data_IF_166321514880
#
_entry.id   IF_166321514880
#
_cell.length_a   1.000
_cell.length_b   1.000
_cell.length_c   1.000
_cell.angle_alpha   90.00
_cell.angle_beta   90.00
_cell.angle_gamma   90.00
#
_symmetry.space_group_name_H-M   'P 1'
#
loop_
_entity.id
_entity.type
_entity.pdbx_description
1 polymer ?
#
# COMPACT_ATOMS: atom_id res chain seq x y z
N UNK A 1 8.80 -39.37 6.23
CA UNK A 1 8.52 -38.11 6.26
C UNK A 1 9.76 -37.42 7.02
N UNK A 2 11.10 -38.03 6.53
CA UNK A 2 12.12 -37.52 6.80
C UNK A 2 12.42 -36.22 6.00
N UNK A 3 12.89 -35.32 6.53
CA UNK A 3 13.35 -33.78 5.88
C UNK A 3 12.26 -32.82 6.25
N UNK A 4 10.71 -33.04 6.86
CA UNK A 4 10.28 -31.98 6.78
C UNK A 4 10.38 -30.73 7.66
N UNK A 5 10.84 -29.24 7.48
CA UNK A 5 11.15 -27.89 8.57
C UNK A 5 10.02 -27.95 9.39
N UNK A 6 9.81 -27.45 10.44
CA UNK A 6 8.85 -27.21 10.50
C UNK A 6 8.29 -25.35 10.19
N UNK A 7 7.86 -24.60 10.21
CA UNK A 7 7.57 -23.23 10.70
C UNK A 7 7.99 -22.68 11.80
N UNK A 8 8.11 -21.72 12.08
CA UNK A 8 8.21 -20.70 13.68
C UNK A 8 7.51 -21.02 14.22
N UNK A 9 6.95 -21.02 15.41
CA UNK A 9 6.03 -21.04 16.22
C UNK A 9 5.40 -19.60 16.12
N UNK A 10 5.65 -18.43 15.90
CA UNK A 10 5.00 -17.36 15.61
C UNK A 10 3.98 -17.35 13.78
N UNK A 11 3.93 -18.42 13.62
CA UNK A 11 3.14 -18.97 12.81
C UNK A 11 1.67 -18.66 13.49
N UNK A 12 1.51 -19.39 14.66
CA UNK A 12 0.41 -19.73 15.31
C UNK A 12 -0.22 -18.44 15.61
N UNK A 13 0.60 -17.53 15.62
CA UNK A 13 0.20 -16.30 16.42
C UNK A 13 -0.44 -15.40 15.51
N UNK A 14 0.02 -15.55 14.20
CA UNK A 14 -0.90 -15.13 12.70
C UNK A 14 -1.86 -15.83 12.43
N UNK A 15 -2.25 -17.27 12.86
CA UNK A 15 -3.48 -17.61 12.89
C UNK A 15 -4.37 -17.23 13.39
N UNK A 16 -3.96 -16.48 14.38
CA UNK A 16 -5.06 -16.68 15.99
C UNK A 16 -5.09 -14.88 15.94
N UNK A 17 -4.32 -14.15 14.83
CA UNK A 17 -4.24 -12.46 15.09
C UNK A 17 -5.48 -12.03 14.75
N UNK A 18 -6.88 -12.71 13.45
CA UNK A 18 -7.95 -11.64 14.00
C UNK A 18 -8.91 -12.28 14.97
N UNK A 19 -8.62 -13.72 15.87
CA UNK A 19 -9.68 -14.02 17.13
C UNK A 19 -8.77 -13.36 18.35
N UNK A 20 -7.78 -13.13 18.47
CA UNK A 20 -6.85 -12.41 19.42
C UNK A 20 -7.43 -10.98 19.65
N UNK A 21 -7.67 -10.20 18.75
CA UNK A 21 -8.21 -8.97 18.54
C UNK A 21 -9.69 -8.93 19.27
N UNK A 22 -10.34 -10.02 18.60
CA UNK A 22 -11.81 -9.64 19.47
C UNK A 22 -11.51 -10.62 20.75
N UNK A 23 -11.35 -11.09 21.25
CA UNK A 23 -10.81 -12.03 22.48
C UNK A 23 -10.46 -10.74 23.59
N UNK A 24 -9.69 -10.44 23.22
CA UNK A 24 -8.76 -8.65 23.81
C UNK A 24 -9.52 -7.80 24.14
N UNK A 25 -10.92 -7.41 23.24
CA UNK A 25 -11.71 -6.19 23.74
C UNK A 25 -12.50 -6.60 24.77
N UNK A 26 -13.10 -7.65 25.26
CA UNK A 26 -13.63 -7.66 26.50
C UNK A 26 -12.90 -7.63 27.90
N UNK A 27 -11.79 -8.16 27.69
CA UNK A 27 -10.58 -7.83 28.94
C UNK A 27 -10.08 -6.58 29.22
N UNK A 28 -9.63 -5.74 27.60
CA UNK A 28 -9.74 -4.67 28.01
C UNK A 28 -10.64 -3.67 28.13
N UNK A 29 -11.83 -4.03 27.89
CA UNK A 29 -13.18 -2.93 28.56
C UNK A 29 -13.14 -3.36 30.46
N UNK A 30 -12.79 -4.49 30.69
CA UNK A 30 -12.63 -5.06 32.30
C UNK A 30 -11.68 -4.44 33.03
N UNK A 31 -10.47 -4.15 32.13
CA UNK A 31 -9.08 -3.79 32.79
C UNK A 31 -9.42 -1.98 33.00
N UNK A 32 -10.26 -1.57 32.07
CA UNK A 32 -10.47 -0.13 32.03
C UNK A 32 -11.51 0.37 32.96
N UNK A 33 -12.75 -0.15 33.39
CA UNK A 33 -13.49 -0.25 34.53
C UNK A 33 -12.98 -0.27 36.22
N UNK A 34 -11.61 -1.12 35.87
CA UNK A 34 -10.64 -0.97 37.33
C UNK A 34 -11.67 -1.81 38.24
N UNK A 35 -12.61 -3.07 37.61
CA UNK A 35 -13.44 -3.69 38.35
C UNK A 35 -12.57 -5.34 38.28
N UNK A 36 -11.85 -5.41 39.46
CA UNK A 36 -11.65 -6.71 39.49
C UNK A 36 -12.56 -8.03 39.40
N UNK A 37 -13.45 -7.94 40.13
CA UNK A 37 -14.59 -9.17 39.57
C UNK A 37 -14.96 -8.90 38.13
N UNK A 38 -15.31 -7.64 38.03
CA UNK A 38 -15.35 -7.85 36.17
C UNK A 38 -14.38 -8.89 35.44
N UNK A 39 -12.98 -8.04 35.57
CA UNK A 39 -11.91 -8.50 35.38
C UNK A 39 -11.29 -10.08 35.39
N UNK A 40 -11.93 -10.48 36.47
CA UNK A 40 -11.89 -12.00 36.75
C UNK A 40 -12.76 -12.64 36.33
N UNK A 41 -14.02 -12.14 35.97
CA UNK A 41 -15.05 -12.89 35.42
C UNK A 41 -15.06 -13.17 33.58
N UNK A 42 -14.26 -11.85 33.39
CA UNK A 42 -13.94 -11.87 31.59
C UNK A 42 -12.58 -12.82 31.39
N UNK A 43 -11.65 -12.64 32.18
CA UNK A 43 -10.36 -13.43 32.74
C UNK A 43 -10.84 -15.35 32.08
N UNK A 44 -11.81 -15.21 33.13
CA UNK A 44 -12.10 -16.65 33.08
C UNK A 44 -13.11 -17.11 31.40
N UNK A 45 -13.92 -16.07 31.01
CA UNK A 45 -14.58 -16.67 29.87
C UNK A 45 -13.85 -16.46 28.74
N UNK A 46 -13.24 -15.39 28.50
CA UNK A 46 -12.04 -15.21 27.51
C UNK A 46 -10.89 -16.23 27.30
N UNK A 47 -10.76 -16.67 28.45
CA UNK A 47 -9.54 -17.27 28.79
C UNK A 47 -9.29 -18.99 28.50
N UNK A 48 -10.78 -19.32 28.58
CA UNK A 48 -11.21 -20.53 28.05
C UNK A 48 -11.20 -20.32 26.51
N UNK A 49 -11.70 -19.36 26.23
CA UNK A 49 -11.53 -19.01 24.60
C UNK A 49 -10.21 -18.81 24.14
N UNK A 50 -9.59 -18.02 24.61
CA UNK A 50 -8.14 -17.88 24.10
C UNK A 50 -7.22 -18.96 24.40
N UNK A 51 -7.29 -20.10 25.48
CA UNK A 51 -6.69 -21.10 25.65
C UNK A 51 -7.27 -22.60 24.19
N UNK A 52 -8.38 -22.17 23.84
CA UNK A 52 -9.07 -23.27 22.65
C UNK A 52 -8.27 -23.08 21.25
N UNK A 53 -7.89 -21.65 21.31
CA UNK A 53 -7.94 -21.07 20.35
C UNK A 53 -6.11 -21.22 20.14
N UNK A 54 -5.75 -20.79 20.97
CA UNK A 54 -4.12 -21.42 21.20
C UNK A 54 -4.09 -22.74 20.54
N UNK A 55 -4.70 -23.66 21.59
CA UNK A 55 -4.42 -25.32 21.33
C UNK A 55 -5.06 -25.71 19.61
N UNK A 56 -6.16 -24.82 18.89
CA UNK A 56 -6.49 -25.12 17.63
C UNK A 56 -5.40 -24.36 16.73
N UNK A 57 -4.62 -23.02 17.11
CA UNK A 57 -3.55 -22.82 16.48
C UNK A 57 -2.26 -23.93 16.21
N UNK A 58 -1.95 -24.17 17.72
CA UNK A 58 -1.27 -25.43 17.76
C UNK A 58 -0.93 -26.60 17.07
N UNK A 59 -2.35 -26.93 17.21
CA UNK A 59 -2.82 -28.16 16.33
C UNK A 59 -2.92 -28.05 14.90
N UNK A 60 -2.71 -27.04 13.94
CA UNK A 60 -3.02 -26.84 12.84
C UNK A 60 -1.08 -26.29 12.90
N UNK A 61 -0.48 -25.45 13.88
CA UNK A 61 1.15 -25.32 13.53
C UNK A 61 1.84 -26.72 13.05
N UNK A 62 1.77 -27.86 13.97
CA UNK A 62 2.33 -28.98 14.12
C UNK A 62 2.43 -29.54 13.18
N UNK A 63 1.13 -29.81 12.21
CA UNK A 63 1.50 -30.28 10.56
C UNK A 63 2.09 -29.57 9.48
N UNK A 64 2.15 -28.25 9.62
CA UNK A 64 2.53 -26.86 8.80
C UNK A 64 4.49 -27.42 8.86
N UNK A 65 4.87 -27.50 7.91
CA UNK A 65 6.34 -27.58 7.46
C UNK A 65 6.52 -26.61 5.85
N UNK A 66 8.20 -26.94 5.83
CA UNK A 66 8.59 -26.51 4.42
C UNK A 66 10.21 -27.47 4.26
N UNK A 67 10.08 -27.99 2.79
CA UNK A 67 11.05 -28.76 2.50
C UNK A 67 11.96 -28.16 0.89
N UNK A 68 13.14 -28.17 1.06
CA UNK A 68 13.86 -28.35 -0.59
C UNK A 68 13.76 -29.84 -0.71
N UNK A 69 13.28 -30.01 -2.39
CA UNK A 69 13.32 -31.13 -2.94
C UNK A 69 13.67 -31.01 -4.32
N UNK A 70 14.79 -31.69 -4.82
CA UNK A 70 14.71 -31.51 -6.33
C UNK A 70 14.93 -29.99 -6.44
N UNK A 71 15.64 -29.12 -5.80
CA UNK A 71 15.48 -27.38 -6.07
C UNK A 71 14.01 -26.65 -5.98
N UNK A 72 13.14 -27.62 -5.90
CA UNK A 72 11.79 -26.94 -5.56
C UNK A 72 11.88 -27.30 -4.06
N UNK A 73 10.71 -25.91 -4.05
CA UNK A 73 10.01 -25.63 -2.59
C UNK A 73 9.03 -26.36 -2.43
N UNK A 74 8.89 -27.51 -1.33
CA UNK A 74 7.41 -28.15 -1.22
C UNK A 74 7.05 -27.45 0.50
N UNK A 75 6.00 -27.39 0.48
CA UNK A 75 5.31 -26.51 1.63
C UNK A 75 3.62 -27.14 1.48
N UNK A 76 3.79 -27.87 3.21
CA UNK A 76 2.76 -28.57 3.09
C UNK A 76 1.83 -27.98 4.06
N UNK A 77 0.58 -27.76 4.36
CA UNK A 77 -0.20 -27.61 5.14
C UNK A 77 -1.54 -28.54 5.11
N UNK A 78 -2.25 -27.86 6.18
CA UNK A 78 -3.56 -28.68 7.04
C UNK A 78 -3.34 -29.89 7.74
N UNK A 79 -4.76 -29.77 8.47
CA UNK A 79 -4.75 -30.82 9.73
C UNK A 79 -5.14 -32.05 8.91
N UNK A 80 -6.77 -31.90 8.35
CA UNK A 80 -7.58 -33.13 8.13
C UNK A 80 -7.04 -33.01 6.68
N UNK A 81 -7.30 -32.40 5.90
CA UNK A 81 -6.51 -32.06 4.45
C UNK A 81 -5.40 -31.33 4.05
N UNK A 82 -4.40 -32.48 3.76
CA UNK A 82 -3.17 -32.12 3.38
C UNK A 82 -3.15 -31.60 2.15
N UNK A 83 -2.69 -29.79 1.89
CA UNK A 83 -2.54 -29.43 0.76
C UNK A 83 -0.69 -29.38 0.66
N UNK A 84 -0.36 -30.00 -0.02
CA UNK A 84 0.99 -29.55 -0.60
C UNK A 84 1.58 -28.67 -1.97
N UNK A 85 1.89 -27.94 -1.76
CA UNK A 85 1.84 -26.54 -2.50
C UNK A 85 3.57 -26.87 -2.87
N UNK A 86 3.72 -27.16 -4.44
CA UNK A 86 5.26 -27.31 -5.01
C UNK A 86 5.63 -26.08 -5.67
N UNK A 87 6.56 -25.60 -5.43
CA UNK A 87 6.75 -24.05 -6.37
C UNK A 87 8.18 -24.65 -6.87
N UNK A 88 8.60 -24.38 -7.99
CA UNK A 88 10.10 -23.96 -8.61
C UNK A 88 10.62 -22.94 -8.58
N UNK A 89 12.37 -22.65 -8.42
CA UNK A 89 12.37 -21.06 -8.21
C UNK A 89 12.12 -20.19 -9.67
N UNK A 90 11.35 -21.22 -10.30
CA UNK A 90 11.48 -20.35 -11.78
C UNK A 90 10.25 -19.59 -11.99
N UNK A 91 9.23 -20.29 -11.00
CA UNK A 91 7.67 -19.60 -10.54
C UNK A 91 7.84 -18.46 -9.54
N UNK A 92 8.70 -18.43 -8.75
CA UNK A 92 8.61 -17.16 -7.95
C UNK A 92 9.23 -15.93 -8.70
N UNK A 93 8.33 -15.28 -9.10
CA UNK A 93 8.89 -13.71 -9.53
C UNK A 93 9.29 -12.72 -8.62
N UNK A 94 8.74 -12.66 -7.28
CA UNK A 94 9.95 -11.81 -6.32
C UNK A 94 8.97 -12.68 -4.40
N UNK A 95 10.39 -12.26 -3.68
CA UNK A 95 10.16 -12.60 -2.70
C UNK A 95 10.40 -11.22 -1.83
N UNK A 96 9.55 -12.28 -0.58
CA UNK A 96 10.14 -10.27 0.61
C UNK A 96 10.02 -10.91 1.96
N UNK A 97 11.55 -10.42 2.71
CA UNK A 97 11.46 -10.91 3.68
C UNK A 97 11.13 -9.89 4.68
N UNK A 98 10.11 -9.58 6.24
CA UNK A 98 10.23 -8.95 6.35
C UNK A 98 10.27 -9.35 8.21
N UNK A 99 11.26 -8.60 9.00
CA UNK A 99 11.62 -8.78 10.58
C UNK A 99 11.08 -7.50 11.12
N UNK A 100 10.11 -7.81 11.67
CA UNK A 100 9.83 -6.75 12.90
C UNK A 100 10.06 -6.78 13.86
N UNK A 101 10.22 -5.60 14.77
CA UNK A 101 10.98 -5.59 16.62
C UNK A 101 10.58 -6.79 17.09
N UNK A 102 9.36 -7.11 16.95
CA UNK A 102 8.83 -8.68 17.96
C UNK A 102 9.48 -9.24 17.27
N UNK A 103 9.09 -9.91 15.75
CA UNK A 103 9.90 -11.23 15.34
C UNK A 103 11.01 -11.50 15.63
N UNK A 104 11.90 -10.15 15.34
CA UNK A 104 13.90 -10.39 15.78
C UNK A 104 13.76 -10.77 17.36
N UNK A 105 13.02 -10.45 18.47
CA UNK A 105 13.41 -10.79 19.59
C UNK A 105 12.91 -12.34 19.76
N UNK A 106 12.39 -12.79 18.74
CA UNK A 106 11.37 -14.19 18.45
C UNK A 106 12.60 -15.10 17.58
N UNK A 107 13.36 -14.16 17.08
CA UNK A 107 14.52 -15.06 15.91
C UNK A 107 13.45 -15.78 14.79
N UNK A 108 12.12 -15.09 14.24
CA UNK A 108 11.38 -15.06 13.32
C UNK A 108 11.61 -14.12 12.32
N UNK A 109 11.50 -14.48 10.73
CA UNK A 109 11.33 -13.82 10.16
C UNK A 109 9.91 -13.94 9.06
N UNK A 110 9.31 -13.03 8.74
CA UNK A 110 8.09 -13.39 7.79
C UNK A 110 8.34 -13.75 6.51
N UNK A 111 8.24 -14.35 5.63
CA UNK A 111 8.80 -14.21 4.34
C UNK A 111 7.67 -14.47 3.43
N UNK A 112 7.53 -13.65 2.39
CA UNK A 112 6.07 -14.00 1.41
C UNK A 112 7.06 -13.99 0.00
N UNK A 113 6.27 -15.25 -0.65
CA UNK A 113 6.63 -15.15 -2.28
C UNK A 113 5.49 -14.87 -2.87
N UNK A 114 5.85 -14.22 -4.76
CA UNK A 114 4.98 -13.96 -5.06
C UNK A 114 5.12 -15.12 -6.68
N UNK A 115 4.31 -16.04 -6.73
CA UNK A 115 4.73 -16.50 -7.90
C UNK A 115 3.98 -15.66 -9.45
N UNK A 116 5.09 -16.34 -10.33
CA UNK A 116 5.01 -15.75 -11.63
C UNK A 116 3.49 -15.59 -12.20
N UNK A 117 3.05 -16.30 -12.34
CA UNK A 117 1.35 -16.81 -12.76
C UNK A 117 0.52 -16.86 -11.48
N UNK A 118 -0.55 -15.64 -11.98
CA UNK A 118 -2.14 -16.23 -10.94
C UNK A 118 -3.20 -16.85 -11.48
N UNK A 119 -2.36 -18.26 -10.99
CA UNK A 119 -3.47 -19.50 -10.62
C UNK A 119 -4.50 -19.64 -10.04
N UNK A 120 -5.33 -21.05 -9.99
CA UNK A 120 -6.53 -20.97 -8.97
C UNK A 120 -5.95 -20.83 -7.54
N UNK A 121 -3.85 -20.71 -7.62
CA UNK A 121 -3.33 -21.02 -6.03
C UNK A 121 -3.23 -19.34 -5.23
N UNK A 122 -2.82 -18.92 -4.27
CA UNK A 122 -3.09 -17.99 -3.33
C UNK A 122 -2.27 -17.04 -4.12
N UNK A 123 -2.51 -15.77 -4.12
CA UNK A 123 -1.53 -14.41 -5.07
C UNK A 123 -0.37 -14.36 -4.17
N UNK A 124 -0.12 -15.23 -3.15
CA UNK A 124 0.97 -14.25 -2.18
C UNK A 124 1.27 -15.81 -0.88
N UNK A 125 2.05 -16.36 -0.76
CA UNK A 125 2.16 -17.38 -0.22
C UNK A 125 3.16 -16.83 1.11
N UNK A 126 2.78 -16.81 2.54
CA UNK A 126 3.37 -16.09 3.56
C UNK A 126 3.78 -17.15 4.56
N UNK A 127 5.35 -17.38 4.76
CA UNK A 127 5.88 -18.27 5.52
C UNK A 127 6.59 -17.65 6.70
N UNK A 128 6.36 -18.19 7.88
CA UNK A 128 7.26 -17.82 9.08
C UNK A 128 8.32 -18.65 9.68
N UNK A 129 9.46 -18.44 8.92
CA UNK A 129 10.60 -18.81 9.38
C UNK A 129 11.52 -18.48 10.32
N UNK A 130 12.30 -19.23 10.72
CA UNK A 130 13.75 -18.77 11.51
C UNK A 130 14.63 -17.80 10.57
N UNK A 131 14.63 -16.85 11.15
CA UNK A 131 15.68 -15.74 10.52
C UNK A 131 16.59 -16.32 9.61
N UNK A 132 17.50 -17.08 10.04
CA UNK A 132 18.52 -17.50 9.37
C UNK A 132 17.61 -18.75 8.36
N UNK A 133 17.10 -19.59 8.32
CA UNK A 133 16.29 -20.52 7.30
C UNK A 133 15.68 -19.64 6.31
N UNK A 134 15.09 -18.25 6.62
CA UNK A 134 14.60 -17.47 5.36
C UNK A 134 16.01 -16.76 4.34
N UNK A 135 16.50 -16.53 4.93
CA UNK A 135 17.72 -15.94 4.42
C UNK A 135 18.33 -16.75 3.57
N UNK A 136 18.91 -18.30 4.02
CA UNK A 136 19.59 -19.04 3.27
C UNK A 136 18.34 -19.49 2.11
N UNK A 137 17.11 -20.23 2.61
CA UNK A 137 16.20 -20.04 1.62
C UNK A 137 15.94 -19.01 0.22
N UNK A 138 16.15 -17.90 0.91
CA UNK A 138 16.03 -16.51 0.01
C UNK A 138 17.35 -16.60 -0.94
N UNK A 139 18.53 -16.76 -0.34
CA UNK A 139 19.79 -17.07 -1.67
C UNK A 139 19.53 -18.92 -2.63
N UNK A 140 18.83 -19.49 -1.89
CA UNK A 140 18.89 -20.29 -2.85
C UNK A 140 17.67 -20.06 -3.68
N UNK A 141 16.61 -19.34 -3.50
CA UNK A 141 15.62 -19.52 -4.32
C UNK A 141 15.75 -17.99 -5.59
N UNK A 142 16.38 -17.43 -4.86
CA UNK A 142 16.34 -15.98 -5.50
C UNK A 142 18.10 -15.46 -5.52
N UNK A 143 19.12 -15.91 -5.82
CA UNK A 143 20.30 -16.08 -5.52
C UNK A 143 20.99 -14.17 -5.95
N UNK A 144 21.52 -14.20 -4.97
CA UNK A 144 22.22 -12.46 -5.19
C UNK A 144 23.19 -12.58 -5.20
N UNK A 145 23.96 -12.05 -6.76
CA UNK A 145 25.16 -12.01 -6.60
C UNK A 145 25.83 -10.22 -6.60
N UNK A 146 26.67 -10.30 -4.93
CA UNK A 146 27.19 -8.66 -4.82
C UNK A 146 27.52 -7.78 -5.69
N UNK A 147 26.64 -7.10 -6.13
CA UNK A 147 26.74 -5.90 -7.43
C UNK A 147 26.84 -4.09 -6.78
N UNK A 148 27.22 -3.33 -7.11
CA UNK A 148 27.53 -2.02 -6.72
C UNK A 148 25.63 -1.55 -6.35
N UNK A 149 25.72 -0.83 -5.89
CA UNK A 149 24.32 -0.34 -5.29
C UNK A 149 23.91 0.49 -6.23
N UNK A 150 23.14 0.37 -7.48
CA UNK A 150 22.08 0.83 -8.24
C UNK A 150 21.57 2.49 -7.72
N UNK A 151 20.91 2.41 -6.69
CA UNK A 151 20.25 3.70 -5.80
C UNK A 151 20.73 3.42 -4.48
N UNK A 152 21.62 4.58 -3.77
CA UNK A 152 21.46 4.99 -2.48
C UNK A 152 20.89 6.57 -2.67
N UNK A 153 20.01 6.54 -1.44
CA UNK A 153 19.13 7.93 -1.26
C UNK A 153 20.22 8.96 -0.50
N UNK A 154 20.69 10.10 -1.26
CA UNK A 154 21.19 10.98 -0.14
C UNK A 154 20.57 11.51 0.85
N UNK A 155 20.96 12.20 1.57
CA UNK A 155 20.30 12.45 3.14
C UNK A 155 19.21 13.19 2.72
N UNK A 156 18.94 14.52 1.58
CA UNK A 156 17.58 14.52 1.36
C UNK A 156 16.72 13.94 0.69
N UNK A 157 17.54 12.50 0.14
CA UNK A 157 16.42 11.74 -1.22
C UNK A 157 15.82 10.81 -0.11
N UNK A 158 16.72 10.63 1.33
CA UNK A 158 15.57 10.15 2.12
C UNK A 158 14.51 11.06 2.60
N UNK A 159 14.59 12.07 2.97
CA UNK A 159 13.45 12.99 3.09
C UNK A 159 12.64 12.88 2.31
N UNK A 160 12.78 13.34 1.01
CA UNK A 160 11.74 13.43 -0.06
C UNK A 160 10.89 11.67 -0.20
N UNK A 161 12.09 10.41 0.05
CA UNK A 161 11.19 9.29 -0.08
C UNK A 161 10.39 9.19 0.98
N UNK A 162 10.93 9.77 2.43
CA UNK A 162 9.48 9.59 3.51
C UNK A 162 8.55 10.70 3.26
N UNK A 163 8.72 11.62 2.88
CA UNK A 163 7.40 12.84 2.26
C UNK A 163 6.81 11.90 1.68
N UNK A 164 6.94 11.87 0.51
CA UNK A 164 6.07 10.60 -0.58
C UNK A 164 5.17 9.41 -0.31
N UNK A 165 5.85 8.94 0.94
CA UNK A 165 5.27 7.80 1.16
C UNK A 165 5.04 7.82 2.41
N UNK A 166 4.78 8.95 3.45
CA UNK A 166 4.21 9.25 4.32
C UNK A 166 2.57 8.95 3.78
N UNK A 167 1.51 7.92 3.75
CA UNK A 167 0.08 8.02 3.61
C UNK A 167 -0.17 8.11 5.25
N UNK A 168 0.40 8.84 5.61
CA UNK A 168 -0.15 8.54 7.45
C UNK A 168 -1.72 9.19 7.75
N UNK A 169 -1.88 10.38 6.90
CA UNK A 169 -3.38 11.02 6.97
C UNK A 169 -4.58 10.17 7.38
N UNK A 170 -4.92 9.11 6.41
CA UNK A 170 -5.72 8.27 7.27
C UNK A 170 -5.56 7.81 8.48
N UNK A 171 -4.28 7.03 8.65
CA UNK A 171 -3.91 5.72 9.22
C UNK A 171 -3.74 6.87 10.65
N UNK A 172 -4.04 8.04 10.90
CA UNK A 172 -3.25 8.61 11.96
C UNK A 172 -4.67 9.56 12.23
N UNK A 173 -5.46 9.34 11.59
CA UNK A 173 -6.76 10.29 11.62
C UNK A 173 -7.67 9.38 12.57
N UNK A 174 -7.36 7.87 12.26
CA UNK A 174 -8.38 6.52 12.92
C UNK A 174 -7.66 6.54 14.06
N UNK A 175 -6.42 6.32 14.07
CA UNK A 175 -5.51 6.53 15.66
C UNK A 175 -5.98 7.37 16.45
N UNK A 176 -6.31 8.77 15.38
CA UNK A 176 -6.69 9.94 16.54
C UNK A 176 -8.11 9.45 16.74
N UNK A 177 -9.09 9.42 15.84
CA UNK A 177 -10.55 9.31 17.06
C UNK A 177 -10.59 7.72 17.52
N UNK A 178 -9.28 6.91 17.13
CA UNK A 178 -9.72 6.03 18.30
C UNK A 178 -9.08 6.20 19.56
N UNK A 179 -8.40 6.97 19.96
CA UNK A 179 -7.50 7.76 20.98
C UNK A 179 -8.97 8.75 21.65
N UNK A 180 -9.17 9.72 20.92
CA UNK A 180 -10.19 10.03 21.53
C UNK A 180 -11.38 9.55 21.56
N UNK A 181 -11.77 8.61 21.54
CA UNK A 181 -12.52 7.28 21.89
C UNK A 181 -12.37 6.42 22.77
N UNK A 182 -11.07 6.55 23.18
CA UNK A 182 -10.21 5.93 24.06
C UNK A 182 -10.05 6.69 25.73
N UNK A 183 -10.25 7.73 26.25
CA UNK A 183 -10.68 8.50 27.07
C UNK A 183 -11.21 7.80 27.70
N UNK A 184 -11.09 7.05 27.97
CA UNK A 184 -11.81 6.03 29.14
C UNK A 184 -11.30 4.43 29.08
N UNK A 185 -9.96 4.19 28.01
CA UNK A 185 -9.22 3.32 27.85
C UNK A 185 -7.58 3.14 28.25
N UNK A 186 -7.32 4.52 29.17
CA UNK A 186 -5.64 4.44 28.92
C UNK A 186 -5.13 4.52 30.72
N UNK A 187 -4.43 4.29 31.21
CA UNK A 187 -3.52 3.78 32.72
C UNK A 187 -3.27 5.71 32.74
N UNK A 188 -3.15 5.95 33.77
CA UNK A 188 -2.96 7.15 34.84
C UNK A 188 -1.52 7.78 33.80
N UNK A 189 -0.75 6.71 33.37
CA UNK A 189 0.86 7.11 32.84
C UNK A 189 0.49 7.64 30.77
N UNK A 190 -0.33 6.93 30.51
CA UNK A 190 -0.87 6.98 29.25
C UNK A 190 -1.41 8.36 28.73
N UNK A 191 -2.36 8.67 30.00
CA UNK A 191 -3.22 9.78 30.28
C UNK A 191 -2.47 11.21 30.61
N UNK A 192 -0.97 11.02 31.28
CA UNK A 192 -0.53 12.56 31.45
C UNK A 192 0.83 12.26 30.36
N UNK A 193 1.23 11.12 29.39
CA UNK A 193 1.84 11.29 28.08
C UNK A 193 1.43 11.74 26.89
N UNK A 194 -0.63 11.27 27.20
CA UNK A 194 -1.35 12.24 26.16
C UNK A 194 -1.98 13.70 26.46
N UNK A 195 -1.74 14.41 27.59
CA UNK A 195 -2.20 15.23 28.53
C UNK A 195 -0.69 16.18 27.65
N UNK A 196 0.17 16.01 27.75
CA UNK A 196 1.48 16.49 27.85
C UNK A 196 1.31 16.90 25.94
N UNK A 197 1.13 15.51 25.18
CA UNK A 197 0.83 15.42 24.05
C UNK A 197 -0.03 16.68 23.17
N UNK A 198 -1.06 16.60 24.28
CA UNK A 198 -2.30 17.18 23.58
C UNK A 198 -1.70 18.90 24.45
N UNK A 199 -1.07 19.21 25.38
CA UNK A 199 -0.29 20.65 25.92
C UNK A 199 0.27 21.51 24.65
N UNK A 200 1.18 20.20 23.88
CA UNK A 200 2.03 20.71 22.57
C UNK A 200 0.89 21.16 21.25
N UNK A 201 0.79 20.30 21.63
CA UNK A 201 -0.57 20.14 20.01
C UNK A 201 -1.67 21.78 20.37
N UNK A 202 -1.73 22.26 21.31
CA UNK A 202 -2.46 23.45 21.73
C UNK A 202 -2.23 24.37 21.67
N UNK A 203 -0.24 24.44 22.05
CA UNK A 203 0.43 25.24 21.94
C UNK A 203 0.74 25.91 20.38
N UNK A 204 0.56 25.33 19.56
CA UNK A 204 0.68 25.14 18.08
C UNK A 204 -0.84 25.30 17.70
N UNK A 205 -2.05 24.78 18.25
CA UNK A 205 -2.92 25.28 17.63
C UNK A 205 -3.12 26.88 17.76
N UNK A 206 -3.31 27.59 19.13
CA UNK A 206 -2.89 28.95 19.40
C UNK A 206 -2.04 29.62 18.76
N UNK A 207 -0.59 29.23 18.28
CA UNK A 207 0.02 29.89 17.07
C UNK A 207 -0.75 29.90 15.85
N UNK A 208 -1.59 28.92 15.32
CA UNK A 208 -2.57 28.68 14.14
C UNK A 208 -3.55 29.52 14.11
N UNK A 209 -4.04 29.84 15.64
CA UNK A 209 -5.50 30.87 15.58
C UNK A 209 -5.20 32.02 15.40
N UNK A 210 -4.15 32.37 15.40
CA UNK A 210 -3.85 34.11 15.14
C UNK A 210 -4.07 34.54 13.71
N UNK A 211 -4.35 33.56 12.91
CA UNK A 211 -4.03 33.50 11.20
C UNK A 211 -5.62 33.24 10.73
N UNK A 212 -5.66 32.18 11.40
CA UNK A 212 -7.26 30.81 11.36
C UNK A 212 -8.24 30.90 11.89
N UNK A 213 -9.59 30.65 11.63
CA UNK A 213 -10.58 30.60 12.64
C UNK A 213 -10.50 29.82 12.96
N UNK A 214 -11.28 28.86 14.43
CA UNK A 214 -10.51 28.51 15.68
C UNK A 214 -10.62 26.89 15.06
N UNK A 215 -11.77 26.56 13.88
CA UNK A 215 -12.47 24.95 13.84
C UNK A 215 -11.23 24.99 12.49
N UNK A 216 -10.72 25.37 12.06
CA UNK A 216 -9.59 25.38 10.89
C UNK A 216 -8.53 25.29 11.30
N UNK A 217 -7.76 25.92 12.74
CA UNK A 217 -6.89 25.62 13.32
C UNK A 217 -7.06 24.69 13.71
N UNK A 218 -7.82 24.06 14.44
CA UNK A 218 -7.82 22.50 15.07
C UNK A 218 -7.68 21.21 14.04
N UNK A 219 -8.28 21.65 12.82
CA UNK A 219 -8.21 20.44 11.56
C UNK A 219 -6.58 20.62 11.17
N UNK A 220 -6.12 21.78 10.86
CA UNK A 220 -4.62 21.87 10.37
C UNK A 220 -3.66 21.48 11.57
N UNK A 221 -3.68 21.67 12.62
CA UNK A 221 -2.71 21.52 13.91
C UNK A 221 -3.19 19.64 13.68
N UNK A 222 -4.33 19.01 13.85
CA UNK A 222 -4.16 17.28 13.99
C UNK A 222 -3.80 16.60 12.63
N UNK A 223 -4.06 17.28 11.68
CA UNK A 223 -3.58 17.06 9.94
C UNK A 223 -1.82 17.27 10.47
N UNK A 224 -1.45 17.90 10.39
CA UNK A 224 0.00 18.32 11.12
C UNK A 224 0.89 17.25 11.89
N UNK A 225 0.07 17.14 12.84
CA UNK A 225 0.48 16.19 14.10
C UNK A 225 0.63 14.94 13.41
N UNK A 226 -0.25 14.52 12.72
CA UNK A 226 -0.69 13.27 12.18
C UNK A 226 0.19 12.90 10.90
N UNK A 227 0.56 13.74 10.08
CA UNK A 227 1.21 13.60 9.12
C UNK A 227 2.93 13.83 9.70
N UNK A 228 3.04 14.44 10.92
CA UNK A 228 4.19 14.20 11.49
C UNK A 228 4.57 12.82 11.83
N UNK A 229 4.16 12.21 12.31
CA UNK A 229 3.78 10.65 12.72
C UNK A 229 4.05 9.88 11.78
N UNK A 230 3.50 10.38 10.65
CA UNK A 230 3.84 9.60 9.41
C UNK A 230 5.32 9.79 8.90
N UNK A 231 5.72 11.02 8.52
CA UNK A 231 7.13 11.31 8.36
C UNK A 231 7.93 10.71 9.50
N UNK A 232 8.13 10.55 10.87
CA UNK A 232 8.37 9.74 11.56
C UNK A 232 8.84 8.25 11.38
N UNK A 233 7.51 7.71 11.23
CA UNK A 233 7.50 6.24 10.59
C UNK A 233 7.90 6.06 9.75
N UNK A 234 8.03 7.39 8.28
CA UNK A 234 8.64 6.97 6.78
C UNK A 234 10.22 6.45 7.42
N UNK A 235 10.16 7.61 8.25
CA UNK A 235 12.27 7.74 8.57
C UNK A 235 12.80 6.46 9.14
N UNK A 236 11.98 5.69 9.97
CA UNK A 236 12.38 4.58 10.45
C UNK A 236 12.38 3.53 9.36
N UNK A 237 11.30 3.34 8.29
CA UNK A 237 11.16 2.66 7.35
C UNK A 237 12.51 2.78 5.94
N UNK A 238 13.00 3.89 5.91
CA UNK A 238 13.44 4.76 4.72
C UNK A 238 14.63 4.59 5.03
N UNK A 239 15.63 4.17 6.26
CA UNK A 239 16.91 4.27 7.04
C UNK A 239 17.59 3.07 6.79
N UNK A 240 18.80 2.97 6.44
CA UNK A 240 20.03 2.42 5.01
C UNK A 240 19.28 1.37 4.38
N UNK A 241 17.64 2.24 3.56
CA UNK A 241 17.93 2.01 2.38
C UNK A 241 18.61 1.82 1.18
N UNK A 242 18.58 1.01 0.34
CA UNK A 242 19.83 0.70 -0.66
C UNK A 242 19.07 -0.57 -2.19
N UNK A 243 19.31 -0.08 -2.95
CA UNK A 243 18.88 -1.13 -4.48
C UNK A 243 20.01 -1.32 -4.94
N UNK A 244 20.06 -2.76 -5.26
CA UNK A 244 21.28 -3.29 -6.16
C UNK A 244 20.31 -3.74 -7.65
N UNK A 245 20.92 -3.78 -8.60
CA UNK A 245 20.62 -4.27 -9.47
C UNK A 245 21.76 -5.08 -10.53
N UNK A 246 21.17 -6.46 -10.13
CA UNK A 246 22.05 -7.36 -11.05
C UNK A 246 21.38 -8.41 -12.27
N UNK A 247 21.96 -8.66 -12.80
CA UNK A 247 21.41 -9.38 -14.37
C UNK A 247 20.00 -10.25 -13.97
N UNK A 248 20.63 -10.84 -13.19
CA UNK A 248 18.90 -11.87 -12.66
C UNK A 248 18.31 -10.90 -11.61
N UNK A 249 18.35 -10.25 -10.97
CA UNK A 249 17.79 -10.02 -9.73
C UNK A 249 17.76 -8.52 -9.32
N UNK A 250 16.93 -7.80 -8.85
CA UNK A 250 16.63 -6.11 -8.32
C UNK A 250 16.12 -6.60 -7.23
N UNK A 251 17.24 -6.29 -6.14
CA UNK A 251 17.09 -6.07 -4.67
C UNK A 251 16.77 -4.63 -4.14
N UNK A 252 15.76 -4.68 -3.02
CA UNK A 252 15.72 -3.30 -2.46
C UNK A 252 15.77 -3.63 -0.95
N UNK A 253 16.65 -3.07 -0.40
CA UNK A 253 16.80 -3.34 0.91
C UNK A 253 16.91 -2.53 2.09
N UNK A 254 16.25 -2.22 3.22
CA UNK A 254 16.13 -1.02 4.43
C UNK A 254 15.22 -1.41 5.38
N UNK A 255 14.97 -0.04 6.05
CA UNK A 255 14.52 -0.37 7.30
C UNK A 255 15.03 -0.16 8.46
N UNK A 256 14.87 0.26 9.72
CA UNK A 256 15.34 0.35 11.10
C UNK A 256 14.65 -0.94 11.96
N UNK A 257 13.34 -0.13 12.16
CA UNK A 257 12.42 -0.93 13.02
C UNK A 257 12.28 -2.07 12.33
N UNK A 258 11.73 -2.14 11.08
CA UNK A 258 11.18 -3.29 10.15
C UNK A 258 12.03 -3.70 9.24
N UNK A 259 12.82 -3.82 9.40
CA UNK A 259 13.74 -4.91 8.16
C UNK A 259 13.11 -5.64 6.97
N UNK A 260 13.08 -5.16 5.87
CA UNK A 260 12.36 -5.32 4.78
C UNK A 260 13.57 -5.68 3.37
N UNK A 261 13.43 -6.69 2.69
CA UNK A 261 14.46 -7.36 1.78
C UNK A 261 13.65 -7.49 0.89
N UNK A 262 13.21 -6.85 -0.38
CA UNK A 262 12.36 -7.45 -1.41
C UNK A 262 13.60 -7.90 -2.86
N UNK A 263 13.46 -9.41 -2.60
CA UNK A 263 14.27 -9.71 -4.35
C UNK A 263 13.57 -10.15 -5.36
N UNK A 264 13.56 -8.91 -6.85
CA UNK A 264 12.38 -9.37 -7.90
C UNK A 264 13.70 -9.34 -9.30
N UNK A 265 12.65 -10.56 -9.81
CA UNK A 265 13.73 -11.47 -10.69
C UNK A 265 13.05 -10.42 -12.06
N UNK A 266 13.50 -9.29 -12.94
CA UNK A 266 13.71 -7.98 -13.54
C UNK A 266 12.92 -9.02 -14.93
N UNK A 267 13.08 -10.08 -15.18
CA UNK A 267 11.91 -10.79 -16.21
C UNK A 267 10.27 -11.25 -15.82
N UNK A 268 10.67 -11.31 -14.64
CA UNK A 268 8.58 -11.01 -13.99
C UNK A 268 8.16 -9.88 -13.92
N UNK A 269 9.15 -8.40 -14.22
CA UNK A 269 8.39 -7.34 -13.81
C UNK A 269 7.10 -7.15 -14.75
N UNK A 270 6.15 -7.15 -14.06
CA UNK A 270 4.89 -7.30 -14.80
C UNK A 270 4.70 -5.90 -15.07
N UNK A 271 4.63 -4.67 -14.15
CA UNK A 271 4.74 -3.28 -14.27
C UNK A 271 5.42 -2.21 -13.66
N UNK A 272 6.13 -1.38 -14.09
CA UNK A 272 6.47 0.01 -13.40
C UNK A 272 5.56 1.27 -13.21
N UNK A 273 5.52 1.69 -12.04
CA UNK A 273 4.48 2.56 -11.96
C UNK A 273 5.22 3.79 -11.08
N UNK A 274 5.21 4.78 -11.76
CA UNK A 274 5.93 6.17 -11.47
C UNK A 274 4.49 6.99 -11.48
N UNK A 275 4.67 7.54 -9.46
CA UNK A 275 3.39 7.84 -8.91
C UNK A 275 3.76 9.54 -8.35
N UNK A 276 2.66 10.05 -9.14
CA UNK A 276 3.25 11.77 -9.15
C UNK A 276 1.74 12.72 -7.78
N UNK A 277 2.48 12.54 -6.66
CA UNK A 277 1.35 13.20 -6.01
C UNK A 277 1.79 14.44 -6.11
N UNK A 278 0.57 15.55 -5.58
CA UNK A 278 0.78 16.99 -6.03
C UNK A 278 2.15 17.50 -5.12
N UNK A 279 2.40 16.89 -4.08
CA UNK A 279 3.95 17.12 -3.56
C UNK A 279 4.75 16.47 -4.60
N UNK A 280 4.47 15.57 -4.62
CA UNK A 280 5.79 14.53 -5.74
C UNK A 280 5.94 15.80 -7.03
N UNK A 281 5.16 16.33 -7.41
CA UNK A 281 5.20 17.39 -8.88
C UNK A 281 5.92 18.60 -8.20
N UNK A 282 5.28 19.18 -6.84
CA UNK A 282 5.75 20.18 -6.35
C UNK A 282 7.83 20.56 -6.50
N UNK A 283 7.82 19.23 -6.15
CA UNK A 283 9.18 18.92 -5.44
C UNK A 283 9.63 18.29 -6.94
N UNK A 284 9.57 18.13 -7.68
CA UNK A 284 10.28 17.44 -9.39
C UNK A 284 10.65 16.45 -9.17
N UNK A 285 9.85 15.15 -7.64
CA UNK A 285 10.19 14.13 -7.30
C UNK A 285 9.60 13.29 -7.02
N UNK A 286 9.57 11.64 -7.92
CA UNK A 286 8.37 11.08 -7.88
C UNK A 286 8.90 9.64 -7.54
N UNK A 287 7.92 8.72 -6.60
CA UNK A 287 8.50 7.65 -6.15
C UNK A 287 7.99 6.43 -7.70
N UNK A 288 8.90 5.45 -7.39
CA UNK A 288 8.87 4.31 -8.60
C UNK A 288 8.59 3.33 -7.95
N UNK A 289 7.23 2.36 -8.05
CA UNK A 289 7.22 1.06 -7.99
C UNK A 289 7.47 -0.03 -8.83
N UNK A 290 7.85 -1.04 -8.32
CA UNK A 290 7.78 -2.17 -9.56
C UNK A 290 6.84 -3.04 -9.02
N UNK A 291 5.87 -4.01 -9.92
CA UNK A 291 4.98 -4.86 -9.48
C UNK A 291 5.44 -5.91 -10.19
N UNK A 292 5.68 -7.32 -9.74
CA UNK A 292 6.40 -8.22 -9.92
C UNK A 292 4.99 -9.80 -9.92
N UNK A 293 5.11 -10.56 -11.21
CA UNK A 293 3.79 -11.69 -10.87
C UNK A 293 2.57 -11.06 -9.73
N UNK A 294 2.47 -12.29 -9.11
CA UNK A 294 0.98 -12.28 -8.58
C UNK A 294 1.01 -10.61 -7.23
N UNK A 295 2.28 -9.82 -7.12
CA UNK A 295 2.43 -8.79 -6.24
C UNK A 295 1.57 -8.41 -6.17
N UNK A 296 0.34 -7.75 -5.61
CA UNK A 296 -0.34 -6.77 -6.07
C UNK A 296 -0.04 -5.02 -5.20
N UNK A 297 2.04 -5.16 -5.14
CA UNK A 297 2.45 -3.74 -4.89
C UNK A 297 2.74 -3.75 -3.18
N UNK A 298 3.39 -3.87 -2.74
CA UNK A 298 4.16 -3.09 -1.73
C UNK A 298 4.39 -1.66 -1.86
N UNK A 299 3.74 -0.89 -0.86
CA UNK A 299 3.54 0.56 -1.09
C UNK A 299 5.40 1.01 -0.82
N UNK A 300 6.05 0.02 -1.43
CA UNK A 300 7.74 0.55 -1.17
C UNK A 300 8.21 1.00 -2.11
N UNK A 301 8.85 2.30 -2.53
CA UNK A 301 9.13 2.97 -3.89
C UNK A 301 10.40 2.22 -4.34
N UNK A 302 10.50 1.61 -5.13
CA UNK A 302 12.10 0.77 -5.42
C UNK A 302 13.20 2.43 -5.18
N UNK A 303 13.14 3.67 -6.12
CA UNK A 303 13.50 4.91 -5.94
C UNK A 303 12.23 5.29 -5.95
N UNK A 304 13.24 7.14 -5.91
CA UNK A 304 12.91 8.50 -6.48
C UNK A 304 13.40 8.79 -7.56
N UNK A 305 12.78 9.25 -8.50
CA UNK A 305 13.15 9.81 -9.58
C UNK A 305 13.26 11.24 -9.54
N UNK A 306 14.28 11.51 -10.35
CA UNK A 306 14.49 13.73 -10.41
C UNK A 306 13.61 13.55 -11.95
N UNK A 307 12.35 14.43 -11.87
CA UNK A 307 12.10 14.59 -13.83
C UNK A 307 13.28 15.14 -14.47
N UNK A 308 14.09 16.12 -13.51
CA UNK A 308 14.77 16.70 -14.53
C UNK A 308 16.10 15.86 -14.75
N UNK A 309 16.02 14.50 -14.46
CA UNK A 309 17.04 13.61 -14.55
C UNK A 309 16.53 12.92 -16.07
N UNK A 310 15.79 13.28 -16.42
CA UNK A 310 15.11 12.43 -17.71
C UNK A 310 14.91 10.89 -17.53
N UNK A 311 14.47 10.26 -18.66
CA UNK A 311 14.07 8.62 -18.74
C UNK A 311 15.51 7.80 -18.26
N UNK A 312 16.64 8.54 -18.54
CA UNK A 312 17.94 7.55 -18.21
C UNK A 312 17.91 6.55 -16.68
N UNK A 313 17.58 6.87 -15.56
CA UNK A 313 17.73 6.20 -14.16
C UNK A 313 16.42 5.14 -14.17
N UNK A 314 15.55 5.67 -14.99
CA UNK A 314 14.32 4.10 -15.20
C UNK A 314 14.75 3.17 -16.46
N UNK A 315 15.94 3.86 -17.14
CA UNK A 315 15.96 2.65 -17.95
C UNK A 315 17.00 1.93 -17.55
N UNK A 316 18.05 2.48 -16.44
CA UNK A 316 19.05 1.55 -15.58
C UNK A 316 18.18 0.46 -14.46
N UNK A 317 17.28 1.23 -14.38
CA UNK A 317 16.50 0.17 -13.57
C UNK A 317 15.85 -1.26 -14.68
N UNK A 318 14.75 -0.66 -15.94
CA UNK A 318 14.19 -1.52 -16.60
C UNK A 318 14.71 -1.06 -17.99
N UNK A 319 15.44 -1.87 -18.57
CA UNK A 319 15.81 -1.24 -20.33
C UNK A 319 14.49 -0.51 -20.81
N UNK A 320 13.63 -1.64 -20.73
CA UNK A 320 12.19 -1.31 -21.84
C UNK A 320 11.74 -0.13 -21.31
N UNK A 321 11.88 0.62 -20.48
CA UNK A 321 11.17 1.66 -19.40
C UNK A 321 10.88 2.64 -20.47
N UNK A 322 9.96 3.11 -20.66
CA UNK A 322 8.87 3.83 -21.15
C UNK A 322 8.17 5.39 -20.77
N UNK A 323 8.25 6.40 -20.61
CA UNK A 323 7.18 7.37 -20.28
C UNK A 323 6.30 7.93 -21.06
N UNK A 324 4.89 7.40 -20.64
CA UNK A 324 3.60 7.76 -21.31
C UNK A 324 3.62 9.34 -21.78
N UNK A 325 3.53 9.48 -23.28
CA UNK A 325 3.35 10.91 -23.38
C UNK A 325 2.98 12.02 -22.39
N UNK A 326 2.96 13.57 -22.47
CA UNK A 326 1.67 14.23 -21.59
C UNK A 326 0.98 14.11 -21.92
N UNK A 327 0.53 13.24 -23.14
CA UNK A 327 -1.09 13.64 -23.45
C UNK A 327 -1.05 12.40 -24.75
N UNK A 328 -1.64 11.19 -24.09
CA UNK A 328 -1.67 9.93 -24.51
C UNK A 328 -2.67 10.17 -25.99
N UNK A 329 -3.99 10.38 -25.40
CA UNK A 329 -5.04 10.79 -26.51
C UNK A 329 -5.20 12.57 -26.80
N UNK A 330 -5.71 12.74 -27.55
CA UNK A 330 -6.23 13.76 -28.33
C UNK A 330 -7.64 14.67 -27.32
N UNK A 331 -7.42 15.49 -26.81
CA UNK A 331 -8.62 16.14 -26.07
C UNK A 331 -9.55 16.34 -26.75
N UNK A 332 -11.07 15.73 -26.72
CA UNK A 332 -12.56 16.09 -26.93
C UNK A 332 -13.41 16.26 -25.76
N UNK A 333 -14.07 17.55 -25.99
CA UNK A 333 -14.82 18.16 -25.16
C UNK A 333 -16.16 17.19 -24.75
N UNK A 334 -16.22 16.89 -25.70
CA UNK A 334 -17.18 15.10 -25.54
C UNK A 334 -17.28 14.22 -24.29
N UNK A 335 -15.87 14.05 -23.82
CA UNK A 335 -15.24 13.15 -22.61
C UNK A 335 -15.27 13.34 -21.44
N UNK A 336 -15.78 14.90 -21.18
CA UNK A 336 -15.17 15.36 -19.92
C UNK A 336 -16.49 14.93 -19.14
N UNK A 337 -18.00 14.88 -19.55
CA UNK A 337 -18.64 14.65 -18.70
C UNK A 337 -18.08 12.89 -17.77
N UNK A 338 -17.54 11.76 -18.42
CA UNK A 338 -17.00 11.05 -17.98
C UNK A 338 -16.10 10.91 -16.69
N UNK A 339 -15.34 12.56 -16.69
CA UNK A 339 -14.62 12.76 -15.59
C UNK A 339 -15.09 13.85 -14.71
N UNK A 340 -16.11 14.66 -15.34
CA UNK A 340 -16.54 15.44 -14.22
C UNK A 340 -18.27 15.12 -13.39
N UNK A 341 -19.07 14.14 -13.90
CA UNK A 341 -20.44 14.30 -13.85
C UNK A 341 -20.68 13.99 -12.27
N UNK A 342 -19.73 12.76 -11.64
CA UNK A 342 -19.75 12.70 -10.19
C UNK A 342 -19.39 13.91 -9.44
N UNK A 343 -18.04 14.10 -9.52
CA UNK A 343 -17.64 15.31 -9.15
C UNK A 343 -18.66 16.57 -8.74
N UNK A 344 -18.79 17.23 -10.06
CA UNK A 344 -19.62 18.31 -10.24
C UNK A 344 -21.15 17.93 -9.68
N UNK A 345 -21.58 16.97 -9.56
CA UNK A 345 -23.30 16.76 -9.22
C UNK A 345 -22.90 17.17 -7.71
N UNK A 346 -21.53 16.34 -6.95
CA UNK A 346 -21.46 16.41 -5.34
C UNK A 346 -21.33 17.51 -4.62
N UNK A 347 -20.31 18.11 -5.71
CA UNK A 347 -20.44 19.94 -5.49
C UNK A 347 -21.05 20.80 -5.15
N UNK A 348 -22.19 20.23 -6.36
CA UNK A 348 -23.25 21.10 -6.16
C UNK A 348 -24.50 20.85 -5.34
N UNK A 349 -24.57 19.34 -4.69
CA UNK A 349 -24.86 19.06 -3.41
C UNK A 349 -24.70 19.89 -2.49
N UNK A 350 -23.24 19.24 -2.22
CA UNK A 350 -22.54 20.36 -0.80
C UNK A 350 -22.37 21.36 -0.82
N UNK A 351 -22.51 22.12 -2.28
CA UNK A 351 -22.68 23.93 -1.81
C UNK A 351 -24.18 24.19 -1.55
N UNK A 352 -24.91 23.27 -2.21
CA UNK A 352 -26.29 24.16 -1.77
C UNK A 352 -26.94 23.45 -0.61
N UNK A 353 -26.23 22.47 0.18
CA UNK A 353 -26.21 22.63 1.53
C UNK A 353 -25.66 23.29 2.23
N UNK A 354 -24.55 24.03 1.93
CA UNK A 354 -23.31 24.84 2.71
C UNK A 354 -24.23 26.18 2.43
N UNK A 355 -24.20 26.69 1.47
CA UNK A 355 -25.32 28.26 1.29
C UNK A 355 -26.16 28.01 2.00
N UNK A 356 -27.42 27.01 2.46
CA UNK A 356 -28.64 26.44 3.01
C UNK A 356 -28.25 26.55 4.96
N UNK A 357 -26.82 26.06 5.01
CA UNK A 357 -26.69 26.10 6.45
C UNK A 357 -26.08 27.37 7.01
N UNK A 358 -25.73 28.35 6.11
CA UNK A 358 -24.90 29.84 6.33
C UNK A 358 -26.90 30.33 6.85
N UNK A 359 -27.48 30.06 6.69
CA UNK A 359 -29.01 31.23 7.19
C UNK A 359 -29.56 30.00 7.95
N UNK A 360 -29.49 28.32 8.32
CA UNK A 360 -30.55 27.89 9.07
C UNK A 360 -29.88 27.31 10.27
N UNK A 361 -28.21 27.02 10.00
CA UNK A 361 -27.78 26.85 11.25
C UNK A 361 -26.00 26.48 10.78
N UNK A 362 -25.97 27.46 11.11
CA UNK A 362 -24.44 28.39 11.30
C UNK A 362 -23.44 27.35 11.91
N UNK A 363 -24.38 25.97 12.95
CA UNK A 363 -22.43 25.40 12.99
C UNK A 363 -22.34 24.39 11.97
N UNK A 364 -23.43 23.92 11.37
CA UNK A 364 -23.03 23.39 10.13
C UNK A 364 -22.25 23.87 9.01
N UNK A 365 -21.80 25.17 8.91
CA UNK A 365 -21.35 25.86 7.93
C UNK A 365 -20.02 25.38 7.50
N UNK A 366 -19.42 25.43 9.15
CA UNK A 366 -17.83 25.24 8.96
C UNK A 366 -17.57 23.55 8.54
N UNK A 367 -18.37 22.47 8.71
CA UNK A 367 -17.94 21.30 8.30
C UNK A 367 -18.17 21.29 6.71
N UNK A 368 -19.52 21.80 6.32
CA UNK A 368 -20.06 21.57 5.02
C UNK A 368 -19.02 22.34 3.88
N UNK A 369 -18.84 23.83 4.50
CA UNK A 369 -17.30 24.51 3.81
C UNK A 369 -15.96 23.50 3.73
N UNK A 370 -15.62 22.88 4.52
CA UNK A 370 -14.71 21.68 4.51
C UNK A 370 -15.06 20.55 3.46
N UNK A 371 -16.49 20.40 3.42
CA UNK A 371 -16.61 19.46 2.80
C UNK A 371 -16.59 19.99 1.43
N UNK A 372 -16.77 21.55 0.94
CA UNK A 372 -16.82 21.84 -0.39
C UNK A 372 -15.53 22.06 -1.01
N UNK A 373 -14.54 22.42 -0.25
CA UNK A 373 -13.07 22.45 -0.68
C UNK A 373 -12.88 21.38 -0.89
N UNK A 374 -13.31 19.76 -0.13
CA UNK A 374 -12.43 18.77 -0.94
C UNK A 374 -13.38 18.42 -1.88
N UNK A 375 -14.46 18.54 -2.03
CA UNK A 375 -14.91 18.07 -3.53
C UNK A 375 -15.13 19.34 -4.57
N UNK A 376 -14.48 20.20 -4.76
CA UNK A 376 -13.59 21.02 -5.14
C UNK A 376 -12.53 20.45 -5.78
N UNK A 377 -11.98 19.88 -4.56
CA UNK A 377 -10.30 19.07 -4.89
C UNK A 377 -10.68 18.00 -5.85
N UNK A 378 -11.56 17.03 -5.68
CA UNK A 378 -12.43 16.05 -6.53
C UNK A 378 -12.48 16.70 -8.12
N UNK A 379 -13.02 17.70 -8.34
CA UNK A 379 -13.29 18.32 -9.88
C UNK A 379 -11.86 18.56 -10.50
N UNK A 380 -11.46 19.43 -9.27
CA UNK A 380 -9.49 19.54 -9.94
C UNK A 380 -8.98 18.14 -10.56
N UNK A 381 -8.92 17.00 -9.42
CA UNK A 381 -9.01 15.87 -9.69
C UNK A 381 -9.43 15.12 -11.27
N UNK A 382 -10.41 15.66 -11.65
CA UNK A 382 -11.56 15.16 -12.46
C UNK A 382 -10.66 15.65 -13.95
N UNK A 383 -10.56 16.61 -13.42
CA UNK A 383 -10.02 17.63 -14.98
C UNK A 383 -8.85 17.26 -14.96
N UNK A 384 -7.56 16.98 -14.19
CA UNK A 384 -6.61 16.33 -14.39
C UNK A 384 -6.66 15.14 -15.27
N UNK A 385 -7.70 14.28 -15.00
CA UNK A 385 -7.80 13.02 -15.55
C UNK A 385 -8.29 13.30 -16.93
N UNK A 386 -8.65 14.25 -16.91
CA UNK A 386 -9.67 14.58 -18.35
C UNK A 386 -8.50 15.10 -19.58
N UNK A 387 -7.34 15.71 -18.46
CA UNK A 387 -5.88 16.59 -19.51
C UNK A 387 -5.03 15.37 -19.86
N UNK A 388 -4.51 13.77 -18.96
CA UNK A 388 -3.67 13.33 -18.71
C UNK A 388 -4.27 11.65 -19.09
N UNK A 389 -5.31 11.18 -19.16
CA UNK A 389 -5.64 9.91 -18.76
C UNK A 389 -5.35 9.57 -20.21
N UNK A 390 -4.64 8.58 -20.33
CA UNK A 390 -5.00 7.70 -21.91
C UNK A 390 -3.88 6.45 -21.88
N UNK A 391 -3.86 5.85 -22.89
CA UNK A 391 -3.37 4.62 -23.84
C UNK A 391 -2.52 4.73 -24.40
N UNK A 392 -0.93 4.60 -24.79
CA UNK A 392 -0.49 4.58 -25.77
C UNK A 392 0.26 3.27 -26.10
N UNK A 393 0.12 2.31 -27.11
CA UNK A 393 0.42 1.14 -27.37
C UNK A 393 1.89 1.78 -28.73
N UNK A 394 3.08 1.59 -28.67
CA UNK A 394 3.71 1.69 -29.96
C UNK A 394 3.99 0.48 -30.45
N UNK A 395 4.48 0.06 -31.64
CA UNK A 395 4.82 -1.08 -32.13
C UNK A 395 6.55 -1.52 -31.38
N UNK A 396 6.34 -2.93 -31.28
CA UNK A 396 7.58 -3.65 -30.70
C UNK A 396 7.84 -2.88 -29.62
N UNK A 397 7.00 -1.87 -28.96
CA UNK A 397 7.41 -1.28 -27.57
C UNK A 397 6.31 -1.91 -26.22
N UNK A 398 6.65 -1.66 -24.99
CA UNK A 398 5.31 -1.95 -23.96
C UNK A 398 4.50 -0.50 -23.85
N UNK A 399 3.37 -1.03 -23.36
CA UNK A 399 2.03 -0.23 -23.57
C UNK A 399 2.50 0.80 -22.06
N UNK A 400 1.73 1.70 -22.27
CA UNK A 400 2.05 3.09 -21.45
C UNK A 400 0.59 3.45 -20.80
N UNK A 401 0.57 3.69 -19.77
CA UNK A 401 -0.51 4.60 -19.46
C UNK A 401 -0.63 5.53 -18.67
N UNK A 402 -1.18 6.47 -18.50
CA UNK A 402 -1.40 7.38 -17.99
C UNK A 402 -2.73 7.79 -17.48
N UNK A 403 -2.75 7.69 -15.84
CA UNK A 403 -4.29 7.85 -15.25
C UNK A 403 -4.08 8.81 -14.20
N UNK A 404 -5.46 9.18 -13.40
CA UNK A 404 -5.11 10.13 -12.01
C UNK A 404 -6.33 8.93 -11.03
N UNK A 405 -6.03 9.24 -9.74
CA UNK A 405 -6.58 8.38 -8.85
C UNK A 405 -6.24 8.81 -7.54
N UNK A 406 -7.34 9.70 -6.51
CA UNK A 406 -7.17 9.74 -5.64
C UNK A 406 -5.83 11.29 -5.34
N UNK A 407 -6.22 12.35 -6.13
CA UNK A 407 -5.49 13.37 -6.44
C UNK A 407 -3.55 12.98 -6.55
N UNK A 408 -3.45 11.61 -7.43
CA UNK A 408 -2.12 11.00 -7.79
C UNK A 408 -2.15 10.94 -9.11
N UNK A 409 -1.29 11.64 -10.01
CA UNK A 409 -1.21 11.05 -11.47
C UNK A 409 -0.45 9.88 -11.82
N UNK A 410 -0.16 8.63 -12.38
CA UNK A 410 0.20 7.42 -12.79
C UNK A 410 0.56 7.47 -13.58
N UNK A 411 1.76 7.39 -14.22
CA UNK A 411 2.58 6.68 -15.38
C UNK A 411 3.09 5.68 -15.21
N UNK A 412 2.56 4.35 -15.89
CA UNK A 412 2.27 3.25 -16.25
C UNK A 412 3.27 2.52 -16.92
N UNK A 413 4.20 1.86 -17.06
CA UNK A 413 4.81 1.13 -17.99
C UNK A 413 4.48 -0.62 -17.88
N UNK A 414 3.71 -1.48 -18.97
CA UNK A 414 3.57 -2.71 -18.93
C UNK A 414 4.33 -3.54 -19.64
N UNK A 415 5.10 -4.35 -18.92
CA UNK A 415 6.29 -5.16 -19.56
C UNK A 415 5.99 -6.67 -19.67
N UNK A 416 4.45 -7.07 -18.97
CA UNK A 416 3.90 -8.90 -18.66
C UNK A 416 3.38 -8.69 -20.48
N UNK A 417 3.56 -9.60 -21.27
CA UNK A 417 2.93 -10.25 -22.14
C UNK A 417 1.76 -10.99 -21.82
N UNK A 418 1.70 -11.03 -20.46
CA UNK A 418 0.28 -11.84 -20.05
C UNK A 418 -0.83 -10.41 -19.68
N UNK A 419 -1.67 -10.08 -20.70
CA UNK A 419 -2.38 -8.51 -19.85
C UNK A 419 -4.03 -9.71 -20.50
N UNK A 420 -4.92 -9.27 -20.01
CA UNK A 420 -6.44 -9.23 -20.49
C UNK A 420 -6.96 -8.00 -20.38
N UNK A 421 -7.98 -7.82 -21.20
CA UNK A 421 -8.45 -6.19 -21.46
C UNK A 421 -10.25 -6.53 -21.00
N UNK A 422 -10.94 -5.76 -20.38
CA UNK A 422 -12.23 -5.45 -20.50
C UNK A 422 -12.77 -4.17 -21.33
N UNK A 423 -13.22 -4.14 -22.39
CA UNK A 423 -13.61 -2.94 -22.88
C UNK A 423 -15.63 -3.03 -22.24
N UNK A 424 -15.93 -1.68 -22.03
CA UNK A 424 -17.11 -1.59 -21.63
C UNK A 424 -17.59 -0.21 -22.30
N UNK A 425 -18.82 -0.60 -22.87
CA UNK A 425 -19.28 1.45 -23.73
C UNK A 425 -20.58 1.39 -22.65
N UNK A 426 -20.99 2.71 -22.18
CA UNK A 426 -22.44 3.36 -22.10
C UNK A 426 -22.90 3.84 -23.30
N UNK A 427 -24.50 4.28 -23.27
CA UNK A 427 -24.84 4.57 -24.83
C UNK A 427 -24.21 5.87 -24.75
N UNK A 428 -23.93 6.73 -23.76
CA UNK A 428 -23.49 7.93 -24.26
C UNK A 428 -21.79 7.60 -24.65
N UNK A 429 -20.78 6.83 -24.46
CA UNK A 429 -19.87 6.42 -24.70
C UNK A 429 -19.77 5.93 -26.38
N UNK A 430 -20.80 4.77 -26.65
CA UNK A 430 -21.38 4.54 -27.97
C UNK A 430 -21.38 5.32 -28.70
N UNK A 431 -22.12 6.25 -28.65
CA UNK A 431 -22.54 7.64 -29.50
C UNK A 431 -20.53 7.91 -30.11
N UNK A 432 -19.98 8.48 -28.86
CA UNK A 432 -19.12 9.16 -29.04
C UNK A 432 -17.20 8.13 -29.50
N UNK A 433 -18.16 6.84 -29.47
CA UNK A 433 -17.06 5.98 -30.30
C UNK A 433 -16.03 5.72 -29.06
N UNK A 434 -16.26 5.87 -28.17
CA UNK A 434 -15.45 5.76 -26.86
C UNK A 434 -15.48 4.47 -26.00
N UNK A 435 -15.16 3.67 -24.80
CA UNK A 435 -15.38 3.28 -24.20
C UNK A 435 -14.13 3.02 -22.81
N UNK A 436 -14.36 2.68 -21.94
CA UNK A 436 -14.25 2.60 -20.66
C UNK A 436 -13.51 1.21 -20.52
N UNK A 437 -11.90 1.19 -20.27
CA UNK A 437 -11.41 0.06 -20.05
C UNK A 437 -10.85 -0.39 -19.21
N UNK A 438 -10.76 -2.04 -19.05
CA UNK A 438 -10.29 -2.43 -17.83
C UNK A 438 -8.97 -3.26 -18.15
N UNK A 439 -7.66 -2.75 -18.25
CA UNK A 439 -6.93 -3.87 -18.25
C UNK A 439 -6.24 -4.72 -16.85
N UNK A 440 -5.98 -6.12 -17.04
CA UNK A 440 -5.79 -6.76 -16.37
C UNK A 440 -4.56 -7.70 -16.28
N UNK A 441 -3.13 -7.57 -15.54
CA UNK A 441 -2.06 -7.63 -15.66
C UNK A 441 -2.03 -8.60 -14.07
N UNK A 442 -1.07 -9.44 -14.30
CA UNK A 442 -0.54 -10.48 -13.11
C UNK A 442 -0.47 -9.33 -12.06
N UNK A 443 -1.24 -9.17 -10.72
CA UNK A 443 -1.19 -8.50 -9.57
C UNK A 443 -1.45 -7.09 -9.93
N UNK A 444 -1.95 -6.85 -10.64
CA UNK A 444 -2.91 -5.42 -11.03
C UNK A 444 -4.19 -5.55 -12.04
N UNK A 445 -4.77 -4.46 -11.44
CA UNK A 445 -5.75 -3.69 -12.40
C UNK A 445 -5.66 -2.39 -12.62
N UNK A 446 -5.62 -1.96 -14.10
CA UNK A 446 -6.13 -0.03 -14.27
C UNK A 446 -7.32 0.22 -15.45
N UNK A 447 -7.91 1.12 -14.51
CA UNK A 447 -9.13 1.83 -15.37
C UNK A 447 -8.63 2.60 -15.95
N UNK A 448 -8.98 3.07 -17.04
CA UNK A 448 -8.87 4.09 -17.83
C UNK A 448 -10.64 4.43 -18.18
N UNK A 449 -10.85 5.84 -18.39
CA UNK A 449 -11.98 6.17 -18.80
C UNK A 449 -12.17 6.70 -20.17
N UNK A 450 -12.97 6.72 -21.38
CA UNK A 450 -13.10 7.79 -22.20
C UNK A 450 -12.41 7.33 -22.89
N UNK A 451 -11.68 6.12 -23.14
CA UNK A 451 -10.49 5.60 -24.35
C UNK A 451 -11.56 5.87 -25.63
N UNK A 452 -10.71 6.11 -26.65
CA UNK A 452 -11.10 5.98 -27.98
C UNK A 452 -11.20 4.72 -28.27
N UNK A 453 -12.15 3.85 -29.19
CA UNK A 453 -12.22 2.86 -28.96
C UNK A 453 -10.91 1.62 -29.94
N UNK A 454 -10.48 2.67 -31.16
CA UNK A 454 -9.52 1.83 -31.86
C UNK A 454 -8.15 1.45 -31.26
N UNK A 455 -7.85 2.53 -30.38
CA UNK A 455 -6.37 2.14 -29.73
C UNK A 455 -6.43 1.24 -28.93
N UNK A 456 -7.73 0.88 -27.94
CA UNK A 456 -7.97 0.03 -27.41
C UNK A 456 -8.44 -1.20 -27.50
N UNK A 457 -8.52 -1.52 -28.72
CA UNK A 457 -8.84 -2.72 -29.19
C UNK A 457 -7.37 -3.67 -30.06
N UNK A 458 -6.50 -2.81 -30.15
CA UNK A 458 -4.96 -3.31 -30.55
C UNK A 458 -4.19 -3.42 -28.88
N UNK A 459 -4.67 -3.09 -28.09
CA UNK A 459 -4.06 -3.61 -27.18
C UNK A 459 -4.39 -5.03 -26.23
N UNK A 460 -5.53 -5.83 -27.08
CA UNK A 460 -6.19 -6.85 -26.53
C UNK A 460 -5.38 -8.28 -27.32
N UNK A 461 -4.53 -7.60 -28.59
CA UNK A 461 -3.69 -9.00 -29.45
C UNK A 461 -1.74 -8.51 -28.74
#
# INVERSE_FOLDING_TARGET
MTGLRRFHPAYSVQLMRRWLAVCLLPLLNALRAFDLAAFRAALWQEGALLLALAAAAVLLWLPAGWKLEQGSLVICRGLAARRTLRLRPEEIASLEIRENPVSRLFGAAQMTLYPRRSGPDPKSLTLWLPRRAAHELAERLIPLREERPLYVPTRAGRLYLVLLTANGLVTGLLAFVSVQRSDQLAAAELKRMWAAAMQGLIGVERLAQRVLPVGLSWLLTLMGAVWFVGIAGGFLRSARYRVYRGRAVILARGGLLTLRERRVRPGCVTSAEVRMTPLARLLGRCPVYLRAGADSGDDTPVMVWRVKDGVEPLRRLMPAFRLPPPRPEPLTGRSLPAFLALPGILTAVVAVGWLSSLWRLPAASLPLGVGLLLCLGLVAVGLEGFFCEGLRHEPGGPPTLCFTKRYTRYLVCIFSPQRSARMYQTPFSMQQGRCHFKLFVPGCRYRLRSLRLWPARHVNL
#
